data_IF_217124991828
#
_entry.id   IF_217124991828
#
_cell.length_a   1.000
_cell.length_b   1.000
_cell.length_c   1.000
_cell.angle_alpha   90.00
_cell.angle_beta   90.00
_cell.angle_gamma   90.00
#
_symmetry.space_group_name_H-M   'P 1'
#
loop_
_entity.id
_entity.type
_entity.pdbx_description
1 polymer ?
#
# COMPACT_ATOMS: atom_id res chain seq x y z
N UNK A 1 5.78 -21.30 -11.47
CA UNK A 1 5.73 -21.09 -12.36
C UNK A 1 4.95 -19.54 -12.27
N UNK A 2 5.59 -18.73 -11.59
CA UNK A 2 4.65 -17.28 -10.82
C UNK A 2 5.70 -16.47 -11.20
N UNK A 3 7.01 -16.46 -10.44
CA UNK A 3 8.27 -15.51 -10.71
C UNK A 3 8.94 -15.00 -11.72
N UNK A 4 8.67 -15.63 -12.45
CA UNK A 4 9.33 -15.09 -14.03
C UNK A 4 8.87 -13.96 -14.59
N UNK A 5 7.54 -13.65 -14.51
CA UNK A 5 7.20 -12.77 -15.55
C UNK A 5 7.45 -10.76 -14.94
N UNK A 6 7.47 -10.99 -13.47
CA UNK A 6 7.43 -9.80 -12.50
C UNK A 6 8.74 -9.00 -12.96
N UNK A 7 10.31 -9.22 -13.84
CA UNK A 7 10.91 -8.36 -13.76
C UNK A 7 11.09 -7.49 -15.29
N UNK A 8 10.24 -7.15 -15.33
CA UNK A 8 10.83 -5.61 -16.66
C UNK A 8 9.40 -4.61 -16.48
N UNK A 9 9.27 -4.04 -14.99
CA UNK A 9 8.90 -2.81 -14.76
C UNK A 9 8.83 -2.52 -13.37
N UNK A 10 9.92 -1.83 -12.89
CA UNK A 10 9.42 -1.62 -11.33
C UNK A 10 8.68 -0.24 -11.73
N UNK A 11 7.31 -0.21 -11.36
CA UNK A 11 6.45 1.08 -11.13
C UNK A 11 6.97 1.86 -10.04
N UNK A 12 7.66 3.24 -10.89
CA UNK A 12 8.65 4.13 -10.16
C UNK A 12 7.60 5.24 -9.83
N UNK A 13 6.40 4.80 -10.29
CA UNK A 13 5.01 5.83 -10.04
C UNK A 13 3.71 5.23 -9.69
N UNK A 14 2.90 5.87 -8.98
CA UNK A 14 1.30 5.66 -8.86
C UNK A 14 0.79 5.64 -10.02
N UNK A 15 0.08 4.35 -10.62
CA UNK A 15 -0.23 4.19 -11.81
C UNK A 15 -1.80 4.55 -11.88
N UNK A 16 -2.70 4.56 -12.85
CA UNK A 16 -4.27 5.27 -12.93
C UNK A 16 -5.11 4.08 -11.92
N UNK A 17 -4.55 3.41 -11.65
CA UNK A 17 -5.36 2.16 -11.18
C UNK A 17 -5.38 2.03 -9.19
N UNK A 18 -4.43 2.87 -8.87
CA UNK A 18 -4.44 3.10 -7.58
C UNK A 18 -5.41 3.90 -6.91
N UNK A 19 -5.93 3.95 -5.89
CA UNK A 19 -6.38 4.87 -5.03
C UNK A 19 -5.81 5.79 -3.98
N UNK A 20 -5.69 7.23 -3.85
CA UNK A 20 -4.99 7.56 -2.43
C UNK A 20 -6.22 7.99 -1.16
N UNK A 21 -5.91 7.58 0.07
CA UNK A 21 -7.08 7.59 0.76
C UNK A 21 -6.52 8.55 2.22
N UNK A 22 -6.83 9.65 2.31
CA UNK A 22 -6.48 10.32 3.60
C UNK A 22 -6.87 9.75 5.09
N UNK A 23 -6.02 9.22 5.42
CA UNK A 23 -6.21 8.89 7.14
C UNK A 23 -5.61 9.96 8.04
N UNK A 24 -5.98 9.48 9.15
CA UNK A 24 -5.43 10.35 10.47
C UNK A 24 -3.71 10.25 10.92
N UNK A 25 -3.31 9.22 9.50
CA UNK A 25 -1.95 8.89 9.94
C UNK A 25 -0.91 9.68 8.47
N UNK A 26 -1.75 10.08 7.86
CA UNK A 26 -1.64 10.20 6.48
C UNK A 26 -2.04 10.01 5.32
N UNK A 27 -1.90 10.43 4.26
CA UNK A 27 -2.07 9.66 2.97
C UNK A 27 -1.47 7.79 3.05
N UNK A 28 -2.74 7.49 2.23
CA UNK A 28 -1.86 5.55 2.15
C UNK A 28 -2.95 5.43 0.53
N UNK A 29 -1.65 5.10 -0.03
CA UNK A 29 -1.89 4.29 -1.90
C UNK A 29 -2.46 2.91 -1.38
N UNK A 30 -3.24 2.78 -1.89
CA UNK A 30 -3.81 1.27 -2.07
C UNK A 30 -4.47 0.79 -3.69
N UNK A 31 -4.54 -0.24 -3.76
CA UNK A 31 -5.73 -1.16 -4.53
C UNK A 31 -6.58 -2.11 -3.84
N UNK A 32 -7.77 -2.15 -4.66
CA UNK A 32 -8.87 -2.76 -3.57
C UNK A 32 -9.47 -3.47 -5.12
N UNK A 33 -9.19 -5.10 -5.54
CA UNK A 33 -9.65 -5.82 -6.49
C UNK A 33 -10.88 -6.95 -5.95
N UNK A 34 -11.96 -7.14 -6.55
CA UNK A 34 -13.48 -7.73 -6.00
C UNK A 34 -14.36 -7.05 -5.47
N UNK A 35 -15.32 -7.43 -5.10
CA UNK A 35 -16.92 -7.17 -5.11
C UNK A 35 -17.13 -8.06 -3.97
N UNK A 36 -16.50 -8.59 -2.83
CA UNK A 36 -17.03 -9.25 -1.64
C UNK A 36 -16.45 -9.03 -0.52
N UNK A 37 -16.35 -10.17 0.88
CA UNK A 37 -15.70 -9.93 1.90
C UNK A 37 -14.37 -9.60 1.84
N UNK A 38 -13.32 -8.39 2.19
CA UNK A 38 -12.17 -7.87 2.11
C UNK A 38 -11.56 -8.45 3.15
N UNK A 39 -10.25 -8.84 2.42
CA UNK A 39 -8.79 -9.59 3.23
C UNK A 39 -7.83 -8.18 2.78
N UNK A 40 -7.41 -7.83 4.13
CA UNK A 40 -6.52 -7.29 3.87
C UNK A 40 -5.21 -7.63 3.46
N UNK A 41 -3.59 -7.45 2.65
CA UNK A 41 -2.84 -7.93 2.41
C UNK A 41 -1.94 -6.84 2.41
N UNK A 42 -0.69 -6.96 3.39
CA UNK A 42 0.76 -6.44 3.22
C UNK A 42 1.68 -6.94 1.98
N UNK A 43 2.32 -6.25 1.07
CA UNK A 43 2.91 -6.79 0.41
C UNK A 43 4.57 -7.01 1.37
N UNK A 44 5.04 -7.55 0.91
CA UNK A 44 6.71 -7.66 0.90
C UNK A 44 7.41 -6.86 0.31
N UNK A 45 8.46 -7.01 0.69
CA UNK A 45 10.16 -5.92 0.25
C UNK A 45 9.24 -6.12 -1.85
N UNK A 46 10.47 -5.16 -2.32
CA UNK A 46 10.73 -4.67 -3.46
C UNK A 46 9.13 -4.34 -4.42
N UNK A 47 8.02 -4.95 -3.82
CA UNK A 47 6.67 -4.57 -4.49
C UNK A 47 5.95 -3.05 -3.76
N UNK A 48 4.53 -2.72 -4.17
CA UNK A 48 4.02 -2.08 -3.78
C UNK A 48 2.48 -2.19 -3.68
N UNK A 49 1.51 -1.38 -3.75
CA UNK A 49 -0.25 -2.12 -4.18
C UNK A 49 -0.01 -3.05 -5.10
N UNK A 50 0.51 -3.31 -5.98
CA UNK A 50 0.45 -4.48 -7.05
C UNK A 50 0.84 -5.43 -6.86
N UNK A 51 1.13 -5.86 -5.66
CA UNK A 51 1.92 -7.20 -5.33
C UNK A 51 0.76 -7.92 -4.86
N UNK A 52 -0.02 -8.31 -4.69
CA UNK A 52 -0.97 -9.50 -4.57
C UNK A 52 -1.49 -10.44 -5.48
N UNK A 53 -0.32 -10.55 -6.95
CA UNK A 53 -0.61 -11.72 -7.71
C UNK A 53 -0.86 -12.97 -7.40
N UNK A 54 -0.20 -13.48 -5.94
CA UNK A 54 -0.19 -14.65 -5.47
C UNK A 54 -1.29 -14.96 -4.69
N UNK A 55 -2.77 -13.97 -4.36
CA UNK A 55 -3.81 -14.25 -3.91
C UNK A 55 -4.96 -13.72 -4.96
N UNK A 56 -5.30 -13.94 -6.12
CA UNK A 56 -5.93 -13.55 -7.08
C UNK A 56 -7.19 -14.58 -7.22
N UNK A 57 -6.47 -15.59 -6.82
CA UNK A 57 -7.40 -17.33 -6.17
C UNK A 57 -8.51 -16.66 -4.90
N UNK A 58 -8.25 -15.62 -4.54
CA UNK A 58 -9.44 -15.22 -3.08
C UNK A 58 -9.98 -13.96 -3.78
N UNK A 59 -10.04 -12.88 -5.09
CA UNK A 59 -10.89 -12.46 -5.75
C UNK A 59 -11.70 -13.69 -6.73
N UNK A 60 -11.15 -14.69 -7.31
CA UNK A 60 -12.24 -15.59 -8.43
C UNK A 60 -13.09 -16.09 -7.15
N UNK A 61 -12.57 -16.74 -5.89
CA UNK A 61 -13.34 -17.09 -4.84
C UNK A 61 -14.38 -16.16 -4.40
N UNK A 62 -14.64 -14.71 -4.93
CA UNK A 62 -15.69 -13.64 -4.46
C UNK A 62 -15.03 -12.81 -2.99
N UNK A 63 -14.15 -12.81 -2.48
CA UNK A 63 -13.46 -12.10 -1.60
C UNK A 63 -13.06 -10.43 -2.49
N UNK A 64 -12.74 -9.72 -1.68
CA UNK A 64 -12.04 -8.80 -2.16
C UNK A 64 -10.54 -8.37 -1.45
N UNK A 65 -9.77 -7.87 -2.23
CA UNK A 65 -8.25 -7.65 -1.69
C UNK A 65 -7.89 -6.31 -1.80
N UNK A 66 -7.82 -5.98 -0.72
CA UNK A 66 -7.28 -4.57 -0.16
C UNK A 66 -5.70 -4.65 0.19
N UNK A 67 -5.22 -3.92 -0.50
CA UNK A 67 -3.42 -4.11 -0.68
C UNK A 67 -2.45 -2.28 -0.69
N UNK A 68 -2.92 -2.26 0.37
CA UNK A 68 -1.80 -0.93 0.79
C UNK A 68 -0.37 -0.65 0.60
N UNK A 69 -0.01 0.36 -0.16
CA UNK A 69 1.49 0.25 -0.59
C UNK A 69 1.85 0.45 1.14
N UNK A 70 2.96 0.38 1.97
CA UNK A 70 3.92 0.79 3.07
C UNK A 70 4.39 1.89 2.94
N UNK A 71 4.27 2.65 3.90
CA UNK A 71 5.01 3.86 4.51
C UNK A 71 6.50 3.95 3.57
N UNK A 72 6.73 4.87 2.54
CA UNK A 72 8.17 4.92 2.08
C UNK A 72 7.76 4.39 0.61
N UNK A 73 7.05 3.73 0.30
CA UNK A 73 6.44 3.12 -1.42
C UNK A 73 5.58 3.92 -1.61
N UNK A 74 6.01 4.54 -3.10
CA UNK A 74 5.06 5.52 -4.16
C UNK A 74 4.44 6.57 -3.29
N UNK A 75 3.32 6.68 -3.56
CA UNK A 75 2.58 7.75 -2.60
C UNK A 75 2.23 8.03 -1.39
N UNK A 76 2.24 6.60 -0.82
CA UNK A 76 2.34 6.37 0.74
C UNK A 76 3.75 6.63 1.45
N UNK A 77 3.87 8.27 1.95
CA UNK A 77 5.02 8.89 2.25
C UNK A 77 5.39 8.54 3.59
N UNK A 78 6.56 8.50 3.58
CA UNK A 78 7.47 7.94 5.02
C UNK A 78 7.37 9.01 5.94
N UNK A 79 6.68 8.68 6.99
CA UNK A 79 6.43 10.45 7.75
C UNK A 79 7.64 9.78 9.14
N UNK A 80 8.95 10.20 8.60
CA UNK A 80 9.88 10.26 9.69
C UNK A 80 10.03 11.21 10.63
N UNK A 81 10.10 11.83 11.51
CA UNK A 81 10.22 12.63 12.94
C UNK A 81 11.13 13.39 11.92
N UNK A 82 12.01 13.39 11.01
CA UNK A 82 12.36 14.72 10.14
C UNK A 82 11.63 15.48 9.05
N UNK A 83 10.69 15.00 9.28
CA UNK A 83 10.01 15.20 7.92
C UNK A 83 8.55 15.89 8.63
N UNK A 84 7.81 15.93 9.47
CA UNK A 84 6.92 16.41 10.68
C UNK A 84 7.84 17.96 10.61
N UNK A 85 6.07 18.94 10.12
CA UNK A 85 6.58 19.73 10.94
C UNK A 85 6.87 20.07 12.53
N UNK A 86 7.40 20.68 13.26
CA UNK A 86 7.64 20.85 14.79
C UNK A 86 6.37 21.27 15.23
N UNK A 87 5.38 21.44 15.05
CA UNK A 87 4.05 21.52 15.13
C UNK A 87 3.51 20.01 15.86
N UNK A 88 4.07 18.50 15.15
CA UNK A 88 3.28 17.62 15.04
C UNK A 88 4.00 16.96 16.09
N UNK A 89 5.10 16.78 16.14
CA UNK A 89 5.93 16.50 17.07
C UNK A 89 5.42 16.92 18.73
N UNK A 90 5.12 17.96 18.85
CA UNK A 90 3.94 18.33 20.57
C UNK A 90 2.98 17.63 20.41
N UNK A 91 2.34 17.58 19.61
CA UNK A 91 0.89 16.85 19.74
C UNK A 91 1.15 15.10 19.70
N UNK A 92 1.79 14.53 19.45
CA UNK A 92 1.96 13.15 19.51
C UNK A 92 3.70 13.02 20.13
N UNK A 93 4.09 12.98 21.41
CA UNK A 93 5.34 12.84 21.61
C UNK A 93 5.01 11.30 21.28
N UNK A 94 6.12 10.51 21.17
CA UNK A 94 6.69 9.32 21.19
C UNK A 94 6.19 8.37 22.51
N UNK A 95 5.17 7.37 22.81
CA UNK A 95 4.59 6.68 23.26
C UNK A 95 5.37 5.40 22.90
N UNK A 96 6.14 5.38 23.85
CA UNK A 96 7.08 3.77 24.44
C UNK A 96 6.27 2.31 24.40
#
# INVERSE_FOLDING_TARGET
MYIHRWNHEKPKESTAESTVVETTKGPVEYDLRGAGPVALHFHGGNVAYNGWCLFEHLVENGYSLLTPSRPGYLATKLISPTSMSPLHMVLFPNRS
#
